data_IF_387682003269
#
_entry.id   IF_387682003269
#
_cell.length_a   1.000
_cell.length_b   1.000
_cell.length_c   1.000
_cell.angle_alpha   90.00
_cell.angle_beta   90.00
_cell.angle_gamma   90.00
#
_symmetry.space_group_name_H-M   'P 1'
#
loop_
_entity.id
_entity.type
_entity.pdbx_description
1 polymer ?
#
# COMPACT_ATOMS: atom_id res chain seq x y z
N UNK A 1 -4.54 -7.37 19.21
CA UNK A 1 -3.89 -6.97 17.28
C UNK A 1 -3.04 -5.53 17.89
N UNK A 2 -1.71 -5.56 17.15
CA UNK A 2 -1.14 -4.44 17.19
C UNK A 2 -1.52 -3.31 16.04
N UNK A 3 -0.93 -2.18 16.09
CA UNK A 3 -1.28 -1.24 15.00
C UNK A 3 -0.14 -1.74 14.19
N UNK A 4 -0.17 -1.20 13.02
CA UNK A 4 1.06 -0.76 11.77
C UNK A 4 0.88 0.59 10.81
N UNK A 5 1.58 0.96 10.56
CA UNK A 5 1.51 2.48 9.53
C UNK A 5 2.47 1.49 8.51
N UNK A 6 1.83 1.43 7.55
CA UNK A 6 2.54 0.69 6.21
C UNK A 6 2.37 1.88 5.00
N UNK A 7 3.74 1.99 4.67
CA UNK A 7 3.89 3.18 3.13
C UNK A 7 3.33 1.73 2.40
N UNK A 8 2.92 2.34 1.45
CA UNK A 8 2.28 1.76 0.31
C UNK A 8 3.10 2.92 -0.81
N UNK A 9 3.54 2.01 -2.01
CA UNK A 9 4.13 2.48 -3.23
C UNK A 9 3.78 1.81 -4.22
N UNK A 10 2.94 3.42 -5.35
CA UNK A 10 2.21 2.97 -6.70
C UNK A 10 2.67 4.15 -7.70
N UNK A 11 2.35 3.44 -8.90
CA UNK A 11 2.89 4.47 -9.52
C UNK A 11 2.01 5.31 -10.21
N UNK A 12 1.48 6.59 -10.71
CA UNK A 12 0.36 7.68 -10.82
C UNK A 12 0.92 8.12 -12.15
N UNK A 13 -0.17 8.54 -13.07
CA UNK A 13 0.40 8.93 -14.38
C UNK A 13 0.28 10.66 -14.03
N UNK A 14 0.02 11.37 -15.45
CA UNK A 14 0.10 13.06 -15.19
C UNK A 14 -1.75 13.08 -14.40
N UNK A 15 -2.72 12.36 -14.52
CA UNK A 15 -3.66 12.69 -14.20
C UNK A 15 -4.03 12.14 -12.75
N UNK A 16 -3.10 11.57 -11.77
CA UNK A 16 -3.21 11.03 -10.78
C UNK A 16 -3.72 8.65 -11.05
N UNK A 17 -4.17 8.79 -11.68
CA UNK A 17 -4.21 7.49 -11.54
C UNK A 17 -3.65 6.16 -11.69
N UNK A 18 -3.64 5.61 -11.05
CA UNK A 18 -2.41 4.21 -10.43
C UNK A 18 -2.77 3.65 -12.06
N UNK A 19 -1.26 3.30 -12.26
CA UNK A 19 -1.04 2.37 -13.40
C UNK A 19 0.23 1.42 -13.30
N UNK A 20 0.63 0.62 -14.06
CA UNK A 20 1.30 -0.49 -13.83
C UNK A 20 2.72 0.11 -14.07
N UNK A 21 2.76 0.30 -15.36
CA UNK A 21 4.23 1.36 -15.50
C UNK A 21 4.12 2.55 -15.94
N UNK A 22 5.48 3.22 -15.89
CA UNK A 22 5.13 4.62 -16.31
C UNK A 22 4.76 5.93 -15.44
N UNK A 23 4.85 6.88 -15.18
CA UNK A 23 4.12 7.61 -13.79
C UNK A 23 5.03 7.57 -13.11
N UNK A 24 4.79 8.98 -12.21
CA UNK A 24 5.75 9.22 -11.05
C UNK A 24 5.44 8.00 -9.91
N UNK A 25 6.13 7.81 -9.19
CA UNK A 25 6.46 7.03 -8.21
C UNK A 25 5.86 7.41 -6.80
N UNK A 26 4.73 7.42 -6.40
CA UNK A 26 4.28 8.39 -4.97
C UNK A 26 3.84 7.18 -3.85
N UNK A 27 4.47 7.58 -2.74
CA UNK A 27 4.18 6.85 -1.44
C UNK A 27 3.22 7.39 -0.56
N UNK A 28 2.08 6.73 -0.24
CA UNK A 28 1.02 6.70 0.65
C UNK A 28 0.71 5.46 1.72
N UNK A 29 0.48 6.14 2.77
CA UNK A 29 0.04 5.21 3.90
C UNK A 29 -1.03 4.86 4.65
N UNK A 30 -0.93 3.53 5.09
CA UNK A 30 -1.97 2.98 5.80
C UNK A 30 -1.91 2.83 6.60
N UNK A 31 -2.36 2.61 7.63
CA UNK A 31 -2.97 2.16 8.97
C UNK A 31 -3.34 1.41 9.05
N UNK A 32 -2.82 -0.01 9.48
CA UNK A 32 -3.23 -1.78 9.44
C UNK A 32 -3.52 -2.06 11.05
N UNK A 33 -4.73 -2.75 11.65
CA UNK A 33 -4.43 -3.48 13.15
C UNK A 33 -3.65 -5.38 11.95
N UNK A 34 -3.04 -5.35 12.48
CA UNK A 34 -2.22 -7.05 12.39
C UNK A 34 -1.74 -7.70 13.55
N UNK A 35 -1.50 -8.64 13.46
CA UNK A 35 -0.71 -9.82 14.57
C UNK A 35 0.87 -9.81 14.66
N UNK A 36 1.50 -9.62 13.40
CA UNK A 36 2.83 -8.79 12.88
C UNK A 36 2.78 -8.53 11.50
N UNK A 37 3.94 -8.25 11.60
CA UNK A 37 4.22 -7.66 10.46
C UNK A 37 4.12 -7.97 9.06
N UNK A 38 4.43 -8.99 8.85
CA UNK A 38 4.12 -9.76 7.45
C UNK A 38 2.42 -9.47 7.60
N UNK A 39 2.07 -9.60 8.16
CA UNK A 39 -0.01 -9.54 8.33
C UNK A 39 0.10 -8.37 7.89
N UNK A 40 0.72 -7.42 8.68
CA UNK A 40 0.14 -6.25 8.14
C UNK A 40 0.81 -5.45 7.00
N UNK A 41 1.73 -6.08 6.41
CA UNK A 41 2.00 -6.11 5.06
C UNK A 41 0.56 -6.40 3.87
N UNK A 42 0.35 -7.51 4.03
CA UNK A 42 -0.90 -8.12 3.46
C UNK A 42 -1.45 -7.80 3.72
N UNK A 43 -2.65 -6.91 5.12
CA UNK A 43 -3.22 -6.41 5.18
C UNK A 43 -3.10 -4.84 4.52
N UNK A 44 -2.49 -4.30 4.55
CA UNK A 44 -2.01 -3.15 3.59
C UNK A 44 -2.35 -3.04 2.15
N UNK A 45 -1.90 -4.30 1.70
CA UNK A 45 -1.97 -4.16 0.68
C UNK A 45 -3.54 -4.49 -0.17
N UNK A 46 -4.16 -5.50 0.47
CA UNK A 46 -5.30 -6.18 0.11
C UNK A 46 -6.76 -4.60 0.53
N UNK A 47 -6.43 -3.77 1.40
CA UNK A 47 -6.93 -2.76 1.69
C UNK A 47 -7.04 -1.50 0.87
N UNK A 48 -5.59 -1.20 0.39
CA UNK A 48 -5.24 -0.47 -0.42
C UNK A 48 -6.15 -1.19 -1.92
N UNK A 49 -5.77 -1.87 -2.80
CA UNK A 49 -6.26 -2.78 -3.53
C UNK A 49 -7.40 -2.42 -4.11
N UNK A 50 -8.19 -3.00 -2.65
CA UNK A 50 -10.04 -2.54 -3.04
C UNK A 50 -10.50 -1.21 -2.32
N UNK A 51 -10.18 -0.35 -2.31
CA UNK A 51 -9.94 0.74 -1.87
C UNK A 51 -9.49 1.70 -3.46
N UNK A 52 -8.65 1.41 -3.90
CA UNK A 52 -8.66 1.92 -5.33
C UNK A 52 -8.82 0.99 -6.44
N UNK A 53 -9.29 0.02 -6.50
CA UNK A 53 -9.65 -0.85 -7.16
C UNK A 53 -9.02 -1.54 -8.03
N UNK A 54 -7.61 -1.92 -7.65
CA UNK A 54 -6.51 -2.04 -7.99
C UNK A 54 -6.27 -3.37 -7.76
N UNK A 55 -4.77 -4.21 -8.58
CA UNK A 55 -4.40 -5.26 -8.34
C UNK A 55 -3.63 -4.89 -7.35
N UNK A 56 -3.30 -6.00 -6.34
CA UNK A 56 -1.73 -5.86 -5.54
C UNK A 56 -0.88 -5.85 -6.43
N UNK A 57 -0.38 -6.86 -7.16
CA UNK A 57 0.87 -6.46 -8.33
C UNK A 57 1.05 -5.39 -8.79
N UNK A 58 -0.03 -3.94 -8.50
CA UNK A 58 0.66 -2.65 -8.70
C UNK A 58 0.79 -2.20 -7.80
N UNK A 59 0.95 -2.74 -6.50
CA UNK A 59 1.77 -2.02 -5.05
C UNK A 59 2.67 -2.58 -4.70
N UNK A 60 3.25 -1.90 -4.25
CA UNK A 60 4.49 -2.28 -3.54
C UNK A 60 4.97 -1.67 -2.34
N UNK A 61 4.93 -2.41 -0.75
CA UNK A 61 5.41 -2.03 0.25
C UNK A 61 6.72 -1.62 0.45
N UNK A 62 6.71 -0.19 0.75
CA UNK A 62 7.84 0.93 1.59
C UNK A 62 7.68 0.64 2.83
N UNK A 63 8.09 1.49 3.68
CA UNK A 63 8.68 1.43 5.19
C UNK A 63 7.71 0.29 6.10
N UNK A 64 7.49 -0.36 6.72
CA UNK A 64 6.36 -0.71 8.12
C UNK A 64 6.88 -0.24 9.17
N UNK A 65 6.24 0.11 10.29
CA UNK A 65 6.18 0.89 11.58
C UNK A 65 5.60 0.15 12.40
N UNK A 66 5.68 -0.39 13.51
CA UNK A 66 4.45 -0.79 14.50
C UNK A 66 4.97 0.46 15.33
N UNK A 67 3.20 0.44 15.72
CA UNK A 67 3.12 1.30 16.87
C UNK A 67 2.79 1.17 18.26
#
# INVERSE_FOLDING_TARGET
MEKYVCEVLVRKDKSGKIVHFGGALCSEVIIVQANSETFAKQAAWSKYAKEHGVSTSMISIGKVTKM
#
